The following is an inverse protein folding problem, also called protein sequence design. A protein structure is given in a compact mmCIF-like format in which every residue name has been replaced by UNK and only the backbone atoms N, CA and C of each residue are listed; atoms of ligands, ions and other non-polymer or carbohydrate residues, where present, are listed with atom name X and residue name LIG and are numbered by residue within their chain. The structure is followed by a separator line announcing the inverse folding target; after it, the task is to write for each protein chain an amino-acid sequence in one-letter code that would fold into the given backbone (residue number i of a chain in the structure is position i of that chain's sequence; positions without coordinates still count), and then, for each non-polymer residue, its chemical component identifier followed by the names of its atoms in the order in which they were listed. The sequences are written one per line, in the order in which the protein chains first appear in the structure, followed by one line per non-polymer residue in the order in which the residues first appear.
data_IF_927439537058
#
_entry.id   IF_927439537058
#
_cell.length_a   1.000
_cell.length_b   1.000
_cell.length_c   1.000
_cell.angle_alpha   90.00
_cell.angle_beta   90.00
_cell.angle_gamma   90.00
#
_symmetry.space_group_name_H-M   'P 1'
#
loop_
_entity.id
_entity.type
_entity.pdbx_description
1 polymer ?
#
# COMPACT_ATOMS: atom_id res chain seq x y z
N UNK A 1 16.47 0.94 11.96
CA UNK A 1 14.91 1.61 11.91
C UNK A 1 14.42 1.95 10.59
N UNK A 2 15.57 3.24 10.47
CA UNK A 2 14.65 4.04 9.16
C UNK A 2 15.06 3.37 7.69
N UNK A 3 16.18 2.17 7.52
CA UNK A 3 16.13 1.17 6.70
C UNK A 3 14.29 0.36 6.58
N UNK A 4 14.65 -0.01 7.30
CA UNK A 4 13.21 -0.82 7.58
C UNK A 4 11.60 -0.23 7.48
N UNK A 5 11.65 1.22 7.55
CA UNK A 5 10.67 2.63 7.23
C UNK A 5 10.58 2.05 5.85
N UNK A 6 11.76 2.67 5.31
CA UNK A 6 11.60 3.04 3.83
C UNK A 6 11.22 1.58 3.16
N UNK A 7 12.13 0.59 3.69
CA UNK A 7 11.44 -0.68 2.48
C UNK A 7 9.66 -0.68 2.62
N UNK A 8 9.21 -0.45 3.64
CA UNK A 8 7.91 -0.35 3.84
C UNK A 8 7.19 0.62 2.76
N UNK A 9 7.48 1.90 2.89
CA UNK A 9 7.09 2.67 2.21
C UNK A 9 7.20 1.99 0.98
N UNK A 10 8.61 1.87 0.46
CA UNK A 10 9.30 1.43 -1.12
C UNK A 10 8.07 0.49 -1.40
N UNK A 11 7.68 -0.97 -0.67
CA UNK A 11 6.73 -1.57 -0.58
C UNK A 11 5.50 -1.43 -0.95
N UNK A 12 5.02 -0.54 -0.33
CA UNK A 12 3.66 0.02 -0.24
C UNK A 12 3.28 0.93 -1.73
N UNK A 13 4.12 1.60 -2.20
CA UNK A 13 4.55 1.94 -3.40
C UNK A 13 4.29 1.03 -3.95
N UNK A 14 4.51 0.12 -4.31
CA UNK A 14 4.90 -0.97 -5.67
C UNK A 14 3.77 -1.79 -5.52
N UNK A 15 3.13 -1.89 -4.42
CA UNK A 15 1.50 -2.14 -3.97
C UNK A 15 0.92 -1.66 -4.83
N UNK A 16 0.85 -0.27 -4.34
CA UNK A 16 -0.48 0.59 -4.84
C UNK A 16 -0.03 0.75 -6.49
N UNK A 17 1.38 1.10 -7.02
CA UNK A 17 0.89 0.70 -8.14
C UNK A 17 0.67 -0.37 -9.27
N UNK A 18 1.04 -1.98 -8.94
CA UNK A 18 0.40 -2.80 -8.97
C UNK A 18 -1.34 -3.58 -9.04
N UNK A 19 -1.80 -2.31 -8.04
CA UNK A 19 -3.22 -1.98 -7.24
C UNK A 19 -4.19 -1.09 -8.76
N UNK A 20 -3.18 -0.39 -9.45
CA UNK A 20 -3.60 0.53 -10.62
C UNK A 20 -3.46 -0.23 -11.47
N UNK A 21 -2.62 -0.80 -11.72
CA UNK A 21 -2.19 -1.61 -13.51
C UNK A 21 -3.73 -2.98 -13.30
N UNK A 22 -3.98 -3.52 -11.66
CA UNK A 22 -5.02 -4.38 -11.45
C UNK A 22 -7.10 -4.28 -12.17
N UNK A 23 -6.50 -2.75 -11.51
CA UNK A 23 -8.34 -2.09 -11.68
C UNK A 23 -8.36 -1.71 -13.44
N UNK A 24 -7.18 -1.24 -13.62
CA UNK A 24 -7.60 -1.34 -15.36
C UNK A 24 -7.26 -2.80 -15.95
N UNK A 25 -7.10 -3.41 -15.47
CA UNK A 25 -6.87 -5.06 -15.90
C UNK A 25 -8.65 -5.31 -15.87
N UNK A 26 -9.27 -4.96 -14.76
CA UNK A 26 -10.81 -5.34 -14.20
C UNK A 26 -11.60 -4.51 -15.92
N UNK A 27 -11.14 -3.69 -15.98
CA UNK A 27 -11.78 -2.58 -17.15
C UNK A 27 -11.92 -3.06 -18.31
N UNK A 28 -10.78 -3.17 -18.72
CA UNK A 28 -10.37 -3.43 -20.30
C UNK A 28 -9.89 -4.75 -20.71
N UNK A 29 -9.53 -5.73 -19.84
CA UNK A 29 -9.36 -7.50 -20.07
C UNK A 29 -8.09 -7.14 -20.45
N UNK A 30 -7.39 -6.67 -20.48
CA UNK A 30 -5.71 -6.46 -20.56
C UNK A 30 -5.16 -7.74 -19.96
N UNK A 31 -4.00 -8.72 -20.73
CA UNK A 31 -3.63 -9.26 -20.00
C UNK A 31 -2.02 -8.63 -19.43
N UNK A 32 -2.01 -7.63 -20.61
CA UNK A 32 -0.81 -6.99 -20.09
C UNK A 32 -0.70 -6.25 -19.15
N UNK A 33 -1.85 -5.06 -18.50
CA UNK A 33 -2.06 -4.75 -17.28
C UNK A 33 -1.89 -5.38 -16.09
N UNK A 34 -2.79 -6.96 -16.37
CA UNK A 34 -2.59 -7.52 -15.22
C UNK A 34 -1.03 -8.52 -14.80
N UNK A 35 -0.21 -8.67 -15.89
CA UNK A 35 0.88 -8.79 -15.63
C UNK A 35 1.78 -7.96 -15.19
N UNK A 36 2.04 -6.93 -15.65
CA UNK A 36 2.75 -5.23 -15.01
C UNK A 36 2.11 -5.62 -13.68
N UNK A 37 0.72 -5.55 -13.15
CA UNK A 37 0.74 -5.30 -11.63
C UNK A 37 0.78 -6.50 -11.06
N UNK A 38 0.40 -7.77 -11.26
CA UNK A 38 1.28 -9.06 -10.99
C UNK A 38 2.81 -8.70 -10.32
N UNK A 39 3.70 -8.33 -11.14
CA UNK A 39 5.31 -8.17 -11.24
C UNK A 39 4.83 -7.24 -10.21
N UNK A 40 4.84 -5.87 -10.28
CA UNK A 40 4.50 -4.83 -8.93
C UNK A 40 4.04 -5.62 -7.74
N UNK A 41 3.28 -6.79 -7.76
CA UNK A 41 3.10 -7.12 -6.12
C UNK A 41 3.98 -7.69 -5.81
N UNK A 42 4.87 -8.39 -6.68
CA UNK A 42 6.08 -9.64 -6.24
C UNK A 42 7.25 -8.77 -5.82
N UNK A 43 7.59 -7.16 -6.72
CA UNK A 43 8.19 -6.06 -5.74
C UNK A 43 8.09 -5.70 -4.56
N UNK A 44 6.92 -5.52 -4.14
CA UNK A 44 6.30 -5.18 -3.18
C UNK A 44 6.49 -6.23 -1.83
N UNK A 45 6.24 -7.18 -2.36
CA UNK A 45 6.39 -8.50 -1.38
C UNK A 45 7.72 -8.76 -0.74
N UNK A 46 9.07 -8.59 -1.97
CA UNK A 46 10.44 -8.39 -1.68
C UNK A 46 10.70 -7.84 -0.79
N UNK A 47 10.60 -6.07 -0.92
CA UNK A 47 10.75 -4.73 0.15
C UNK A 47 10.25 -5.52 1.51
N UNK A 48 9.05 -6.17 0.95
CA UNK A 48 8.67 -6.27 2.54
C UNK A 48 9.24 -7.26 3.44
N UNK A 49 9.92 -8.58 2.94
CA UNK A 49 10.06 -9.30 3.09
C UNK A 49 11.68 -8.97 3.93
N UNK A 50 12.27 -8.11 3.26
CA UNK A 50 13.71 -7.25 3.47
C UNK A 50 13.60 -6.64 4.79
N UNK A 51 11.99 -5.58 4.78
CA UNK A 51 11.39 -4.67 5.88
C UNK A 51 11.67 -5.87 7.21
N UNK A 52 11.60 -7.06 7.00
CA UNK A 52 11.42 -7.58 8.39
C UNK A 52 13.17 -8.04 8.91
N UNK A 53 14.20 -7.88 8.80
CA UNK A 53 14.95 -7.87 9.13
C UNK A 53 15.82 -6.51 9.86
N UNK A 54 14.42 -5.34 10.25
CA UNK A 54 14.87 -4.39 10.58
C UNK A 54 13.67 -4.34 11.51
N UNK A 55 12.20 -4.35 10.94
CA UNK A 55 11.07 -4.46 11.74
C UNK A 55 10.54 -5.70 12.22
N UNK A 56 9.82 -5.66 13.53
CA UNK A 56 8.97 -6.70 13.70
C UNK A 56 7.85 -7.05 12.56
N UNK A 57 8.00 -8.48 12.36
CA UNK A 57 6.98 -8.92 11.07
C UNK A 57 5.90 -8.53 11.18
N UNK A 58 4.91 -8.60 12.71
CA UNK A 58 3.83 -7.72 13.01
C UNK A 58 3.13 -6.46 12.01
N UNK A 59 4.19 -5.53 12.75
CA UNK A 59 4.43 -4.01 12.69
C UNK A 59 4.83 -3.47 11.15
N UNK A 60 5.82 -4.35 10.57
CA UNK A 60 5.91 -4.00 9.53
C UNK A 60 5.07 -4.10 8.76
N UNK A 61 4.20 -6.14 8.55
CA UNK A 61 3.04 -6.23 7.61
C UNK A 61 2.00 -5.38 7.69
N UNK A 62 1.67 -4.76 9.05
CA UNK A 62 0.77 -3.76 9.58
C UNK A 62 0.59 -2.38 8.83
N UNK A 63 1.98 -1.84 8.80
CA UNK A 63 2.33 -0.65 8.68
C UNK A 63 1.88 -0.29 6.58
N UNK A 64 2.59 -1.97 5.90
CA UNK A 64 2.47 -1.55 4.92
C UNK A 64 1.33 -1.46 3.91
N UNK A 65 0.05 -2.56 5.15
CA UNK A 65 -1.33 -2.25 4.63
C UNK A 65 -1.77 -1.06 4.49
N UNK A 66 -1.15 -0.08 5.52
CA UNK A 66 -1.79 0.56 6.07
C UNK A 66 -1.18 1.57 5.20
N UNK A 67 0.26 2.05 4.42
CA UNK A 67 0.49 2.83 3.83
C UNK A 67 -0.27 2.78 2.50
N UNK A 68 -0.47 1.23 2.52
CA UNK A 68 -1.08 1.16 1.26
C UNK A 68 -2.39 1.42 0.90
N UNK A 69 -3.00 1.23 1.75
CA UNK A 69 -4.48 1.53 2.01
C UNK A 69 -4.89 3.46 1.95
N UNK A 70 -3.85 4.31 2.46
CA UNK A 70 -3.97 5.43 2.61
C UNK A 70 -3.57 5.89 0.91
N UNK A 71 -2.66 5.72 0.73
CA UNK A 71 -2.18 5.92 -0.88
C UNK A 71 -3.15 5.37 -1.56
N UNK A 72 -4.01 4.27 -1.84
CA UNK A 72 -5.03 3.77 -2.58
C UNK A 72 -5.79 5.02 -2.94
N UNK A 73 -6.49 5.25 -1.58
CA UNK A 73 -7.53 6.62 -0.86
C UNK A 73 -7.07 7.70 -1.73
N UNK A 74 -6.13 8.08 -2.31
CA UNK A 74 -5.56 9.24 -2.59
C UNK A 74 -5.38 9.14 -4.21
N UNK A 75 -5.29 7.98 -4.70
CA UNK A 75 -4.75 7.24 -6.28
C UNK A 75 -6.84 7.62 -6.92
N UNK A 76 -7.24 6.57 -5.86
CA UNK A 76 -8.78 6.59 -6.51
C UNK A 76 -9.33 7.62 -6.54
N UNK A 77 -9.19 8.61 -5.44
CA UNK A 77 -9.59 10.23 -5.68
C UNK A 77 -9.46 10.71 -6.96
N UNK A 78 -7.93 10.84 -6.75
CA UNK A 78 -7.58 11.50 -8.00
C UNK A 78 -7.33 11.04 -9.58
N UNK A 79 -7.44 9.76 -9.36
CA UNK A 79 -6.79 9.02 -10.98
C UNK A 79 -8.42 8.44 -11.65
N UNK A 80 -9.16 7.70 -10.12
CA UNK A 80 -10.64 7.01 -11.03
C UNK A 80 -11.43 8.00 -10.34
N UNK A 81 -11.25 9.18 -10.14
CA UNK A 81 -12.62 10.14 -9.69
C UNK A 81 -13.46 9.58 -8.61
N UNK A 82 -13.29 8.89 -7.60
CA UNK A 82 -14.04 8.27 -6.66
C UNK A 82 -14.35 9.06 -5.43
N UNK A 83 -15.54 9.06 -5.36
CA UNK A 83 -15.82 9.69 -4.49
C UNK A 83 -15.12 9.52 -2.76
N UNK A 84 -14.54 10.46 -1.74
CA UNK A 84 -14.26 9.62 -0.35
C UNK A 84 -15.30 10.20 0.55
N UNK A 85 -15.75 9.64 1.20
CA UNK A 85 -16.81 9.53 2.37
C UNK A 85 -16.71 10.05 3.49
N UNK A 86 -17.52 10.16 4.56
CA UNK A 86 -16.79 10.39 5.95
C UNK A 86 -16.40 9.16 6.44
N UNK A 87 -17.00 7.61 5.97
CA UNK A 87 -16.21 6.67 6.58
C UNK A 87 -14.66 6.39 6.51
N UNK A 88 -14.66 6.76 4.73
CA UNK A 88 -13.13 6.56 4.78
C UNK A 88 -11.81 7.71 5.10
N UNK A 89 -12.74 9.01 5.51
CA UNK A 89 -11.91 9.52 6.00
C UNK A 89 -11.76 9.65 7.53
N UNK A 90 -12.70 8.48 8.32
CA UNK A 90 -12.84 8.14 9.31
C UNK A 90 -11.65 7.16 10.25
N UNK A 91 -12.01 6.02 8.51
CA UNK A 91 -11.01 5.28 8.87
C UNK A 91 -9.37 5.73 8.26
N UNK A 92 -9.20 6.51 7.61
CA UNK A 92 -7.59 6.99 7.52
C UNK A 92 -6.84 7.51 8.70
N UNK A 93 -8.11 8.41 9.25
CA UNK A 93 -7.97 9.16 10.74
C UNK A 93 -7.18 7.96 11.79
N UNK A 94 -7.93 6.69 11.76
CA UNK A 94 -7.69 5.98 12.58
C UNK A 94 -6.48 5.08 12.36
N UNK A 95 -6.21 4.95 10.96
CA UNK A 95 -5.13 4.21 10.26
C UNK A 95 -3.80 4.77 10.92
N UNK A 96 -3.80 6.54 10.56
CA UNK A 96 -2.90 7.08 10.64
C UNK A 96 -2.45 6.90 12.34
N UNK A 97 -3.59 7.19 13.20
CA UNK A 97 -3.13 6.83 14.50
C UNK A 97 -2.39 5.65 15.22
N UNK A 98 -3.19 4.32 14.38
CA UNK A 98 -2.33 3.28 14.39
C UNK A 98 -0.92 2.78 14.26
N UNK A 99 -0.41 3.49 12.95
CA UNK A 99 0.77 4.14 12.89
C UNK A 99 1.52 4.71 13.43
N UNK A 100 1.47 5.40 13.84
CA UNK A 100 1.97 6.60 15.42
C UNK A 100 1.97 5.78 16.47
N UNK A 101 0.70 4.65 16.62
CA UNK A 101 1.24 4.18 18.04
C UNK A 101 2.22 2.78 17.62
N UNK A 102 2.29 2.43 16.31
CA UNK A 102 2.64 0.96 16.45
C UNK A 102 4.28 1.57 15.92
N UNK A 103 4.84 2.80 15.86
CA UNK A 103 6.02 3.38 15.92
C UNK A 103 6.61 3.69 16.88
N UNK A 104 5.89 4.51 18.06
CA UNK A 104 5.70 4.56 19.18
C UNK A 104 6.63 4.03 20.25
N UNK A 105 6.43 2.88 20.06
CA UNK A 105 7.18 1.61 20.18
C UNK A 105 8.23 1.56 20.23
#
# INVERSE_FOLDING_TARGET
MFLGFLYVILGSISLTIGDIFMKKWVGDDSYGNFSIGFMCYLVGMLFLAFSFKYKNIAIASMLLVLFNIITLLIVSWFMFKEPINIKEIIGIALGVSAIVLLESN
#
